data_IF_366331683998
#
_entry.id   IF_366331683998
#
_cell.length_a   1.000
_cell.length_b   1.000
_cell.length_c   1.000
_cell.angle_alpha   90.00
_cell.angle_beta   90.00
_cell.angle_gamma   90.00
#
_symmetry.space_group_name_H-M   'P 1'
#
loop_
_entity.id
_entity.type
_entity.pdbx_description
1 polymer ?
#
# COMPACT_ATOMS: atom_id res chain seq x y z
N UNK A 1 -7.51 27.08 33.41
CA UNK A 1 -7.01 27.73 32.00
C UNK A 1 -5.47 27.12 32.16
N UNK A 2 -4.99 26.27 32.44
CA UNK A 2 -4.12 25.16 31.90
C UNK A 2 -4.28 24.34 31.83
N UNK A 3 -5.01 23.22 32.18
CA UNK A 3 -5.33 21.77 32.61
C UNK A 3 -6.43 21.31 31.54
N UNK A 4 -6.98 22.33 30.78
CA UNK A 4 -7.96 22.23 29.79
C UNK A 4 -7.17 22.29 28.48
N UNK A 5 -5.75 23.15 28.43
CA UNK A 5 -5.56 23.23 27.08
C UNK A 5 -4.13 22.26 27.36
N UNK A 6 -3.60 21.40 28.26
CA UNK A 6 -2.92 20.11 28.13
C UNK A 6 -4.20 18.94 28.04
N UNK A 7 -5.23 19.39 28.01
CA UNK A 7 -6.13 18.18 27.32
C UNK A 7 -6.16 17.95 26.00
N UNK A 8 -6.33 19.19 25.76
CA UNK A 8 -6.43 19.38 23.81
C UNK A 8 -5.10 18.79 23.17
N UNK A 9 -4.23 19.19 23.58
CA UNK A 9 -3.18 19.01 23.60
C UNK A 9 -2.76 17.20 23.60
N UNK A 10 -2.79 16.12 24.78
CA UNK A 10 -3.05 14.94 25.02
C UNK A 10 -4.21 14.66 23.89
N UNK A 11 -5.57 14.88 23.69
CA UNK A 11 -6.28 14.41 22.21
C UNK A 11 -5.36 14.50 21.16
N UNK A 12 -4.26 15.44 20.63
CA UNK A 12 -3.19 15.02 19.28
C UNK A 12 -2.16 14.42 19.56
N UNK A 13 -2.37 13.59 20.68
CA UNK A 13 -0.98 13.10 20.38
C UNK A 13 -1.92 11.40 19.59
N UNK A 14 -2.80 11.16 19.79
CA UNK A 14 -3.44 9.79 19.29
C UNK A 14 -3.18 9.64 17.53
N UNK A 15 -3.88 11.07 16.61
CA UNK A 15 -3.33 11.73 15.81
C UNK A 15 -2.14 11.23 15.15
N UNK A 16 -1.60 12.42 16.11
CA UNK A 16 0.00 12.22 15.90
C UNK A 16 0.63 10.84 15.49
N UNK A 17 0.29 9.69 16.38
CA UNK A 17 0.93 8.91 16.30
C UNK A 17 0.10 7.68 15.12
N UNK A 18 -0.88 8.06 14.82
CA UNK A 18 -1.51 7.52 13.44
C UNK A 18 -0.65 7.99 12.51
N UNK A 19 -0.30 9.13 12.03
CA UNK A 19 -0.06 9.76 11.26
C UNK A 19 1.69 8.84 10.89
N UNK A 20 2.37 9.27 11.99
CA UNK A 20 3.65 8.65 12.51
C UNK A 20 3.53 7.11 11.58
N UNK A 21 2.76 6.38 12.48
CA UNK A 21 2.36 5.03 12.06
C UNK A 21 2.33 4.52 10.63
N UNK A 22 1.26 4.94 9.69
CA UNK A 22 0.76 5.63 8.63
C UNK A 22 2.20 5.94 7.56
N UNK A 23 3.18 6.61 7.92
CA UNK A 23 4.35 7.56 7.41
C UNK A 23 5.29 6.16 7.33
N UNK A 24 5.22 5.47 8.91
CA UNK A 24 6.54 4.69 8.69
C UNK A 24 5.89 3.44 7.64
N UNK A 25 4.91 2.75 7.78
CA UNK A 25 4.21 2.07 7.09
C UNK A 25 4.27 1.86 5.27
N UNK A 26 4.05 3.47 5.35
CA UNK A 26 4.38 4.00 3.48
C UNK A 26 5.81 3.75 3.08
N UNK A 27 6.77 4.38 4.25
CA UNK A 27 8.25 3.97 3.96
C UNK A 27 8.02 3.05 3.40
N UNK A 28 7.93 1.78 4.68
CA UNK A 28 7.90 0.38 4.47
C UNK A 28 7.47 -0.56 2.95
N UNK A 29 6.56 0.22 3.14
CA UNK A 29 6.02 -0.09 1.06
C UNK A 29 6.63 0.29 0.01
N UNK A 30 7.47 1.47 0.09
CA UNK A 30 7.99 2.34 -0.93
C UNK A 30 9.54 1.27 -1.18
N UNK A 31 9.91 1.40 0.33
CA UNK A 31 11.75 0.65 0.26
C UNK A 31 11.35 -0.87 0.47
N UNK A 32 10.59 -1.46 0.85
CA UNK A 32 10.98 -2.84 0.54
C UNK A 32 11.00 -4.18 -0.37
N UNK A 33 9.88 -3.52 -1.20
CA UNK A 33 9.90 -4.07 -2.94
C UNK A 33 10.82 -3.69 -3.66
N UNK A 34 11.99 -4.80 -4.49
CA UNK A 34 13.02 -4.42 -5.48
C UNK A 34 12.50 -4.31 -6.76
N UNK A 35 11.61 -3.51 -6.86
CA UNK A 35 11.11 -2.49 -7.79
C UNK A 35 11.19 -1.39 -8.48
N UNK A 36 10.61 -1.10 -9.32
CA UNK A 36 10.26 0.77 -9.80
C UNK A 36 9.29 1.52 -8.75
N UNK A 37 9.69 2.28 -8.04
CA UNK A 37 9.13 2.67 -7.17
C UNK A 37 7.73 3.35 -7.20
N UNK A 38 6.56 3.01 -6.54
CA UNK A 38 5.27 3.63 -7.04
C UNK A 38 5.09 5.27 -5.88
N UNK A 39 4.51 6.06 -6.81
CA UNK A 39 3.70 7.30 -6.24
C UNK A 39 3.19 7.04 -5.13
N UNK A 40 3.80 7.86 -3.84
CA UNK A 40 3.24 8.49 -2.79
C UNK A 40 1.62 8.33 -2.92
N UNK A 41 0.89 8.51 -3.91
CA UNK A 41 -0.42 8.46 -3.70
C UNK A 41 -1.38 7.14 -3.51
N UNK A 42 -0.57 6.28 -3.86
CA UNK A 42 -0.90 4.66 -4.13
C UNK A 42 -0.56 3.90 -3.02
N UNK A 43 0.42 4.47 -2.24
CA UNK A 43 0.76 3.62 -1.08
C UNK A 43 -0.17 3.94 -0.06
N UNK A 44 -0.55 5.02 0.03
CA UNK A 44 -1.73 5.86 1.35
C UNK A 44 -3.06 5.35 1.52
N UNK A 45 -3.79 4.32 0.56
CA UNK A 45 -5.19 3.55 1.06
C UNK A 45 -4.75 2.88 1.60
N UNK A 46 -3.53 1.85 0.87
CA UNK A 46 -3.26 0.08 1.96
C UNK A 46 -2.86 0.29 3.22
N UNK A 47 -1.82 1.99 3.49
CA UNK A 47 -1.32 2.16 4.22
C UNK A 47 -2.03 2.90 5.58
N UNK A 48 -3.39 3.39 5.53
CA UNK A 48 -4.59 4.14 6.53
C UNK A 48 -5.46 2.23 6.67
N UNK A 49 -5.25 1.52 5.55
CA UNK A 49 -6.35 0.38 5.71
C UNK A 49 -5.41 -0.39 6.83
N UNK A 50 -4.11 -0.40 6.69
CA UNK A 50 -3.66 -1.40 7.24
C UNK A 50 -3.13 -0.86 8.74
N UNK A 51 -3.40 0.81 8.95
CA UNK A 51 -3.46 1.79 10.25
C UNK A 51 -4.46 1.00 10.82
N UNK A 52 -5.85 0.85 10.21
CA UNK A 52 -7.02 1.01 10.91
C UNK A 52 -7.22 -0.66 11.54
N UNK A 53 -6.86 -1.83 10.28
CA UNK A 53 -7.31 -2.73 11.03
C UNK A 53 -5.81 -3.09 12.02
N UNK A 54 -4.74 -2.66 12.14
CA UNK A 54 -4.13 -3.01 13.22
C UNK A 54 -4.82 -2.26 14.26
N UNK A 55 -5.50 -1.18 14.76
CA UNK A 55 -6.23 -0.85 15.63
C UNK A 55 -7.05 -2.18 16.15
N UNK A 56 -7.83 -2.06 15.13
CA UNK A 56 -8.86 -3.31 15.41
C UNK A 56 -8.33 -4.81 15.88
N UNK A 57 -7.50 -5.10 15.45
CA UNK A 57 -6.68 -6.08 16.08
C UNK A 57 -6.47 -6.15 17.30
N UNK A 58 -5.61 -4.73 17.54
CA UNK A 58 -5.25 -4.37 19.11
C UNK A 58 -6.11 -4.43 19.98
N UNK A 59 -7.57 -4.05 19.54
CA UNK A 59 -8.46 -3.83 20.26
C UNK A 59 -9.11 -5.35 20.52
N UNK A 60 -9.08 -6.51 19.31
CA UNK A 60 -10.13 -7.88 19.83
C UNK A 60 -8.87 -8.49 20.34
N UNK A 61 -7.59 -8.35 20.27
CA UNK A 61 -6.63 -9.09 21.15
C UNK A 61 -6.32 -8.11 22.68
N UNK A 62 -6.55 -7.51 23.57
CA UNK A 62 -6.84 -7.16 24.64
C UNK A 62 -7.94 -7.57 25.12
N UNK A 63 -8.86 -7.59 24.24
CA UNK A 63 -10.15 -8.75 24.89
C UNK A 63 -9.93 -9.86 24.41
N UNK A 64 -9.21 -10.36 23.62
CA UNK A 64 -8.96 -11.66 24.02
C UNK A 64 -8.03 -12.69 25.29
N UNK A 65 -7.36 -11.57 25.22
CA UNK A 65 -6.38 -11.94 26.64
C UNK A 65 -6.99 -11.46 28.09
N UNK A 66 -8.11 -10.49 28.38
CA UNK A 66 -9.02 -10.81 29.28
C UNK A 66 -9.78 -11.78 29.93
N UNK A 67 -10.50 -12.27 28.48
CA UNK A 67 -11.61 -13.50 28.60
C UNK A 67 -10.77 -14.84 28.75
N UNK A 68 -9.99 -14.95 27.57
CA UNK A 68 -9.29 -16.47 27.40
C UNK A 68 -7.96 -16.49 27.84
N UNK A 69 -7.49 -16.08 28.41
CA UNK A 69 -6.01 -16.31 29.45
C UNK A 69 -6.46 -16.31 30.59
N UNK A 70 -5.76 -17.51 31.20
CA UNK A 70 -6.06 -17.76 32.13
C UNK A 70 -4.56 -18.43 32.43
N UNK A 71 -3.57 -17.22 33.37
CA UNK A 71 -1.99 -17.39 33.57
C UNK A 71 -1.79 -18.52 34.86
N UNK A 72 -3.03 -18.81 35.67
CA UNK A 72 -2.81 -20.13 36.45
C UNK A 72 -2.31 -21.82 35.39
N UNK A 73 -2.40 -21.73 34.46
CA UNK A 73 -2.74 -23.08 34.10
C UNK A 73 -1.32 -22.88 33.21
N UNK A 74 -0.69 -22.34 32.57
CA UNK A 74 0.58 -21.56 32.09
C UNK A 74 1.56 -21.24 32.20
N UNK A 75 1.24 -19.93 33.31
CA UNK A 75 2.21 -18.99 33.85
C UNK A 75 2.84 -18.18 32.64
N UNK A 76 4.07 -17.57 33.06
CA UNK A 76 4.79 -17.18 31.72
C UNK A 76 4.58 -17.76 30.50
N UNK A 77 4.57 -18.58 29.93
CA UNK A 77 4.49 -19.54 28.67
C UNK A 77 3.03 -18.91 27.77
N UNK A 78 2.06 -18.75 28.69
CA UNK A 78 0.70 -17.93 28.40
C UNK A 78 0.97 -16.47 27.35
N UNK A 79 2.04 -16.24 28.08
CA UNK A 79 2.51 -14.36 27.87
C UNK A 79 3.24 -14.44 26.26
N UNK A 80 4.22 -15.31 26.33
CA UNK A 80 4.95 -15.66 25.43
C UNK A 80 4.03 -15.93 24.37
N UNK A 81 2.75 -17.01 24.17
CA UNK A 81 2.37 -17.64 23.08
C UNK A 81 1.10 -16.20 22.62
N UNK A 82 0.55 -15.37 23.72
CA UNK A 82 0.29 -14.29 22.93
C UNK A 82 0.99 -13.27 22.71
N UNK A 83 2.07 -12.79 23.18
CA UNK A 83 3.26 -11.87 22.51
C UNK A 83 3.35 -12.60 21.03
N UNK A 84 3.35 -13.92 20.51
CA UNK A 84 3.77 -14.70 19.38
C UNK A 84 2.39 -14.20 18.52
N UNK A 85 1.21 -14.95 18.82
CA UNK A 85 -0.02 -15.04 18.32
C UNK A 85 -0.13 -12.92 17.96
N UNK A 86 -0.10 -11.74 18.74
CA UNK A 86 -0.02 -11.02 18.31
C UNK A 86 0.95 -9.91 17.36
N UNK A 87 2.30 -10.69 17.10
CA UNK A 87 2.87 -10.21 16.27
C UNK A 87 3.08 -11.44 14.96
N UNK A 88 2.15 -12.47 14.99
CA UNK A 88 1.64 -12.81 13.73
C UNK A 88 0.86 -12.61 13.28
N UNK A 89 -0.57 -11.84 14.14
CA UNK A 89 -1.23 -11.02 13.25
C UNK A 89 -1.10 -9.63 12.77
N UNK A 90 -0.39 -8.98 14.02
CA UNK A 90 1.01 -7.40 13.47
C UNK A 90 1.07 -7.42 11.87
N UNK A 91 1.83 -8.84 11.44
CA UNK A 91 2.54 -9.09 10.09
C UNK A 91 1.12 -9.68 9.38
N UNK A 92 0.28 -10.12 9.44
CA UNK A 92 -0.34 -10.56 8.72
C UNK A 92 -1.40 -9.00 8.25
N UNK A 93 -1.32 -7.98 9.03
CA UNK A 93 -2.35 -6.92 8.59
C UNK A 93 -0.98 -5.96 8.06
N UNK A 94 -0.04 -5.91 8.19
CA UNK A 94 0.70 -4.90 7.40
C UNK A 94 1.07 -5.56 6.07
N UNK A 95 0.96 -7.07 5.61
CA UNK A 95 1.10 -7.88 4.24
C UNK A 95 -0.41 -7.39 3.84
N UNK A 96 -1.58 -7.24 4.19
CA UNK A 96 -2.67 -7.48 3.71
C UNK A 96 -2.52 -6.08 3.27
N UNK A 97 -2.12 -4.76 3.59
CA UNK A 97 -2.57 -3.16 3.35
C UNK A 97 -1.53 -3.07 2.31
N UNK A 98 -0.32 -3.93 2.00
CA UNK A 98 0.71 -4.23 0.84
C UNK A 98 0.12 -4.48 -0.10
N UNK A 99 -0.52 -5.98 -0.18
CA UNK A 99 -1.97 -6.26 -1.08
C UNK A 99 -2.80 -5.74 -1.63
N UNK A 100 -3.40 -4.81 -0.48
CA UNK A 100 -4.33 -4.03 -1.14
C UNK A 100 -3.63 -2.93 -1.87
N UNK A 101 -2.62 -2.29 -1.84
CA UNK A 101 -1.90 -1.02 -2.73
C UNK A 101 -1.21 -2.17 -4.03
N UNK A 102 -1.17 -3.02 -4.24
CA UNK A 102 -0.42 -3.77 -5.34
C UNK A 102 -2.05 -3.98 -6.18
N UNK A 103 -2.75 -4.25 -5.57
CA UNK A 103 -4.11 -4.82 -6.44
C UNK A 103 -4.97 -3.63 -7.08
N UNK A 104 -4.97 -2.43 -5.67
CA UNK A 104 -5.22 -1.15 -6.38
C UNK A 104 -4.55 -0.55 -7.64
N UNK A 105 -3.46 -0.82 -7.46
CA UNK A 105 -2.14 -0.82 -8.42
C UNK A 105 -2.25 -1.52 -10.00
N UNK A 106 -3.12 -2.34 -9.80
CA UNK A 106 -3.27 -3.50 -10.76
C UNK A 106 -4.33 -3.10 -11.50
N UNK A 107 -5.58 -2.63 -10.82
CA UNK A 107 -7.21 -2.52 -11.27
C UNK A 107 -6.41 -1.12 -12.24
N UNK A 108 -5.30 -0.81 -12.22
CA UNK A 108 -5.16 0.83 -13.16
C UNK A 108 -4.54 0.45 -14.07
N UNK A 109 -5.28 1.13 -15.34
CA UNK A 109 -4.16 1.24 -17.01
C UNK A 109 -2.94 2.46 -16.90
N UNK A 110 -3.37 3.57 -15.52
CA UNK A 110 -2.63 4.62 -15.90
C UNK A 110 -1.13 4.20 -15.05
N UNK A 111 -0.11 4.90 -14.94
CA UNK A 111 1.53 5.01 -14.73
C UNK A 111 1.20 5.20 -13.21
N UNK A 112 1.27 4.16 -12.34
CA UNK A 112 1.66 4.16 -10.89
C UNK A 112 3.30 4.73 -10.77
N UNK A 113 4.05 4.36 -11.44
CA UNK A 113 5.27 4.07 -10.65
C UNK A 113 6.18 5.74 -10.76
N UNK A 114 7.06 5.90 -10.71
CA UNK A 114 8.05 7.56 -10.23
C UNK A 114 8.55 7.28 -11.74
N UNK A 115 8.67 8.38 -12.39
CA UNK A 115 9.66 9.08 -13.25
C UNK A 115 8.87 9.47 -14.79
N UNK A 116 9.78 8.83 -15.93
CA UNK A 116 9.60 9.90 -17.38
C UNK A 116 7.95 8.31 -17.47
N UNK A 117 6.51 8.97 -18.10
CA UNK A 117 5.58 7.48 -18.10
C UNK A 117 5.91 6.52 -19.11
N UNK A 118 5.82 5.43 -18.83
CA UNK A 118 6.15 4.51 -19.27
C UNK A 118 4.95 3.54 -19.97
N UNK A 119 4.67 3.01 -21.06
CA UNK A 119 3.37 2.44 -21.23
C UNK A 119 3.95 0.82 -20.64
N UNK A 120 2.10 0.43 -20.61
CA UNK A 120 2.00 -1.17 -19.49
C UNK A 120 3.35 -1.90 -20.08
N UNK A 121 4.04 -2.38 -19.64
CA UNK A 121 4.55 -3.95 -19.74
C UNK A 121 6.29 -2.81 -19.78
N UNK A 122 6.57 -1.90 -19.31
CA UNK A 122 7.81 -1.21 -19.78
C UNK A 122 8.12 -0.51 -18.12
N UNK A 123 6.93 -0.61 -17.00
CA UNK A 123 6.97 -0.04 -16.01
C UNK A 123 8.27 -0.24 -14.93
N UNK A 124 8.25 -1.49 -15.05
CA UNK A 124 9.76 -2.20 -13.83
C UNK A 124 9.13 -2.94 -12.83
N UNK A 125 7.45 -2.70 -12.70
CA UNK A 125 6.92 -3.37 -11.85
C UNK A 125 5.34 -4.00 -12.16
N UNK A 126 5.95 -5.83 -12.25
CA UNK A 126 4.77 -6.69 -13.06
C UNK A 126 3.91 -6.80 -12.36
N UNK A 127 3.49 -5.91 -11.15
CA UNK A 127 1.35 -5.18 -11.23
C UNK A 127 1.51 -4.38 -11.65
N UNK A 128 1.90 -3.35 -12.41
CA UNK A 128 1.86 -2.32 -12.47
C UNK A 128 1.76 -2.45 -14.06
N UNK A 129 2.57 -3.47 -14.67
CA UNK A 129 2.61 -3.96 -16.19
C UNK A 129 1.26 -4.44 -16.46
N UNK A 130 0.44 -5.25 -15.80
CA UNK A 130 -0.38 -5.98 -16.10
C UNK A 130 -1.66 -5.27 -15.24
N UNK A 131 -3.08 -5.52 -15.88
CA UNK A 131 -4.50 -4.78 -15.55
C UNK A 131 -5.12 -6.05 -15.24
N UNK A 132 -5.49 -6.15 -14.06
CA UNK A 132 -6.68 -7.28 -13.87
C UNK A 132 -8.07 -7.46 -14.48
N UNK A 133 -8.34 -8.74 -14.62
CA UNK A 133 -9.49 -8.62 -15.43
C UNK A 133 -10.73 -8.03 -14.61
N UNK A 134 -10.81 -6.62 -15.21
CA UNK A 134 -12.35 -6.55 -14.47
C UNK A 134 -13.62 -7.43 -14.38
N UNK A 135 -13.81 -8.35 -13.08
CA UNK A 135 -14.70 -9.82 -13.02
C UNK A 135 -16.27 -8.87 -13.46
N UNK A 136 -16.68 -9.39 -14.43
CA UNK A 136 -17.83 -8.75 -14.78
C UNK A 136 -18.39 -8.43 -16.21
N UNK A 137 -17.35 -8.49 -16.89
CA UNK A 137 -17.92 -7.53 -18.34
C UNK A 137 -16.69 -7.86 -18.96
N UNK A 138 -16.23 -8.50 -20.13
CA UNK A 138 -15.32 -8.51 -21.13
C UNK A 138 -15.16 -7.26 -22.19
N UNK A 139 -15.77 -6.71 -22.21
CA UNK A 139 -16.04 -5.59 -23.21
C UNK A 139 -15.41 -4.39 -22.84
N UNK A 140 -15.64 -4.15 -20.99
CA UNK A 140 -14.98 -2.97 -20.62
C UNK A 140 -13.61 -3.29 -20.91
N UNK A 141 -12.78 -4.57 -20.40
CA UNK A 141 -11.21 -5.04 -20.57
C UNK A 141 -11.11 -4.48 -21.92
N UNK A 142 -11.78 -4.76 -22.94
CA UNK A 142 -11.34 -4.07 -24.36
C UNK A 142 -11.05 -3.24 -24.66
N UNK A 143 -12.34 -2.28 -23.68
CA UNK A 143 -11.70 -0.57 -24.16
C UNK A 143 -10.51 0.04 -23.31
N UNK A 144 -10.58 -0.78 -22.29
CA UNK A 144 -8.96 -0.35 -21.26
C UNK A 144 -7.85 -0.75 -21.78
N UNK A 145 -7.75 -2.01 -22.78
CA UNK A 145 -6.95 -2.30 -23.63
C UNK A 145 -6.58 -1.43 -24.31
N UNK A 146 -7.54 -1.27 -25.61
CA UNK A 146 -7.15 -0.50 -26.60
C UNK A 146 -6.69 0.71 -26.08
N UNK A 147 -7.27 1.36 -25.03
CA UNK A 147 -7.12 2.92 -24.73
C UNK A 147 -5.51 2.82 -23.95
N UNK A 148 -5.18 2.03 -23.29
CA UNK A 148 -4.02 2.02 -22.75
C UNK A 148 -2.72 1.54 -24.03
N UNK A 149 -2.86 0.84 -25.01
CA UNK A 149 -2.53 0.65 -26.38
C UNK A 149 -1.91 1.72 -26.98
N UNK A 150 -3.45 2.35 -27.17
CA UNK A 150 -3.40 3.74 -28.11
C UNK A 150 -2.45 4.73 -27.54
N UNK A 151 -2.56 5.17 -26.01
CA UNK A 151 -1.74 5.82 -25.26
C UNK A 151 -0.03 4.88 -25.30
N UNK A 152 -0.18 4.24 -25.31
CA UNK A 152 1.25 3.51 -25.60
C UNK A 152 2.01 4.12 -26.54
N UNK A 153 1.03 3.69 -27.80
CA UNK A 153 1.66 3.72 -28.78
C UNK A 153 2.05 5.26 -29.49
N UNK A 154 1.52 6.31 -28.68
CA UNK A 154 1.34 7.52 -29.09
C UNK A 154 2.59 8.37 -27.87
N UNK A 155 2.91 6.94 -26.68
CA UNK A 155 4.43 7.39 -26.01
C UNK A 155 5.45 6.99 -27.27
N UNK A 156 5.51 5.57 -27.63
CA UNK A 156 6.33 5.26 -28.42
C UNK A 156 6.74 5.82 -30.02
N UNK A 157 5.43 6.70 -30.38
CA UNK A 157 5.80 7.20 -31.62
C UNK A 157 6.74 9.06 -31.02
N UNK A 158 6.06 9.41 -30.07
CA UNK A 158 7.28 10.24 -29.46
C UNK A 158 8.39 10.45 -28.71
N UNK A 159 8.82 9.46 -28.42
CA UNK A 159 10.10 8.54 -28.16
C UNK A 159 11.30 8.35 -29.30
N UNK A 160 10.29 7.44 -30.26
CA UNK A 160 11.22 7.65 -31.43
C UNK A 160 11.48 8.66 -32.20
N UNK A 161 10.66 9.73 -32.23
CA UNK A 161 10.66 11.59 -32.89
C UNK A 161 11.87 11.64 -32.57
N UNK A 162 11.66 11.81 -30.90
CA UNK A 162 12.66 12.51 -30.30
C UNK A 162 14.27 12.02 -30.09
N UNK A 163 14.59 10.52 -30.42
CA UNK A 163 15.56 9.82 -30.81
C UNK A 163 15.97 10.40 -32.31
N UNK A 164 15.42 10.23 -33.58
CA UNK A 164 15.35 10.64 -34.70
C UNK A 164 15.79 12.27 -34.62
N UNK A 165 15.53 12.91 -33.92
CA UNK A 165 15.71 14.19 -34.31
C UNK A 165 16.91 14.70 -33.50
N UNK A 166 17.29 14.02 -31.84
CA UNK A 166 18.28 14.20 -31.46
C UNK A 166 19.83 13.39 -32.54
N UNK A 167 19.30 12.80 -33.14
CA UNK A 167 20.40 12.16 -34.49
C UNK A 167 21.09 12.81 -35.68
N UNK A 168 19.77 13.97 -35.85
CA UNK A 168 19.89 14.43 -37.23
C UNK A 168 20.59 15.99 -36.60
N UNK A 169 20.92 16.19 -35.33
CA UNK A 169 21.59 17.68 -34.87
C UNK A 169 22.96 17.01 -34.52
N UNK A 170 23.63 16.06 -34.57
CA UNK A 170 25.00 15.54 -34.46
C UNK A 170 25.53 15.36 -35.95
#
# INVERSE_FOLDING_TARGET
GLQEEWGLLALLRWPLLLVGYVTALTLIYRFGPCRQKARWRWLTPGALFAALLSLTVSFLFSWYLTNFVRTDSYGPLAAIMGFLLWTWLSVQVILMGAELNAEIEHQTAMDTTTGKPQPIGDRGAKVADTVGARRGNPAALAFTQRHAEAMADRLTRRRSRRERDATATE
#
